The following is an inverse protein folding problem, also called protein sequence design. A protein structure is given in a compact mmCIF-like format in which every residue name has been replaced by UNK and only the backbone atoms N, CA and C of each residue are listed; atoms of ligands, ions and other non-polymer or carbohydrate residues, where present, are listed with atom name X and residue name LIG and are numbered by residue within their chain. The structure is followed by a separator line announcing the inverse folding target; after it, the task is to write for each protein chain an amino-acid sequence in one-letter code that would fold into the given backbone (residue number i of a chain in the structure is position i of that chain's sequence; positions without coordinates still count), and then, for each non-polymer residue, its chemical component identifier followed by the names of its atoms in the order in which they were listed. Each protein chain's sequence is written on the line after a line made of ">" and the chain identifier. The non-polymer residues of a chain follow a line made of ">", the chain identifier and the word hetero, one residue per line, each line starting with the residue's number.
data_IF_559445723802
#
_entry.id   IF_559445723802
#
_cell.length_a   1.000
_cell.length_b   1.000
_cell.length_c   1.000
_cell.angle_alpha   90.00
_cell.angle_beta   90.00
_cell.angle_gamma   90.00
#
_symmetry.space_group_name_H-M   'P 1'
#
loop_
_entity.id
_entity.type
_entity.pdbx_description
1 polymer ?
#
# COMPACT_ATOMS: atom_id res chain seq x y z
N UNK A 1 23.02 9.80 35.53
CA UNK A 1 22.77 9.85 34.24
C UNK A 1 23.19 10.45 32.91
N UNK A 2 23.56 9.56 32.12
CA UNK A 2 25.01 10.25 30.84
C UNK A 2 24.19 11.21 30.54
N UNK A 3 24.62 12.10 30.39
CA UNK A 3 24.25 13.56 29.23
C UNK A 3 24.67 13.44 27.95
N UNK A 4 24.29 12.81 26.90
CA UNK A 4 24.28 12.88 25.51
C UNK A 4 24.83 14.30 25.19
N UNK A 5 26.17 14.07 24.73
CA UNK A 5 26.63 16.10 24.29
C UNK A 5 25.95 16.23 23.35
N UNK A 6 25.17 17.46 23.19
CA UNK A 6 24.62 18.16 22.23
C UNK A 6 24.93 18.16 20.79
N UNK A 7 26.32 18.35 20.50
CA UNK A 7 27.30 17.99 19.41
C UNK A 7 26.78 16.49 18.83
N UNK A 8 26.98 15.37 19.60
CA UNK A 8 26.74 14.10 19.36
C UNK A 8 24.74 13.48 18.72
N UNK A 9 24.11 14.57 19.34
CA UNK A 9 23.09 14.24 19.04
C UNK A 9 22.63 15.25 17.70
N UNK A 10 23.49 16.70 16.88
CA UNK A 10 23.38 16.78 16.07
C UNK A 10 23.92 16.16 15.00
N UNK A 11 25.20 15.34 15.51
CA UNK A 11 25.90 14.59 14.08
C UNK A 11 25.10 13.44 13.60
N UNK A 12 23.85 12.69 14.99
CA UNK A 12 23.44 11.64 14.74
C UNK A 12 22.13 12.43 13.67
N UNK A 13 21.59 13.77 14.26
CA UNK A 13 20.79 14.44 13.16
C UNK A 13 20.80 14.41 11.26
N UNK A 14 22.51 14.87 11.63
CA UNK A 14 22.66 15.22 10.11
C UNK A 14 22.69 14.16 9.56
N UNK A 15 23.85 12.61 9.87
CA UNK A 15 24.05 11.42 9.40
C UNK A 15 22.52 10.74 8.59
N UNK A 16 21.55 11.06 9.82
CA UNK A 16 20.15 10.47 9.06
C UNK A 16 19.73 11.16 8.31
N UNK A 17 19.59 12.68 8.43
CA UNK A 17 19.03 13.78 6.97
C UNK A 17 20.25 13.47 5.86
N UNK A 18 21.39 13.15 5.75
CA UNK A 18 21.85 12.55 4.53
C UNK A 18 21.91 11.21 3.76
N UNK A 19 21.71 9.95 5.38
CA UNK A 19 21.02 8.96 4.59
C UNK A 19 19.51 8.75 4.02
N UNK A 20 19.00 9.95 4.66
CA UNK A 20 17.32 9.61 3.54
C UNK A 20 17.79 10.47 2.12
N UNK A 21 18.68 10.99 2.24
CA UNK A 21 19.16 11.76 0.66
C UNK A 21 19.90 10.47 -0.52
N UNK A 22 20.67 10.23 0.72
CA UNK A 22 21.76 9.02 -0.12
C UNK A 22 21.39 7.73 -0.65
N UNK A 23 20.67 7.47 0.37
CA UNK A 23 20.05 5.86 0.39
C UNK A 23 18.89 6.15 0.87
N UNK A 24 17.50 6.17 0.39
CA UNK A 24 16.18 6.65 0.65
C UNK A 24 15.62 5.11 1.21
N UNK A 25 16.16 3.83 0.31
CA UNK A 25 15.68 2.61 0.68
C UNK A 25 16.23 2.03 2.16
N UNK A 26 17.59 2.42 2.32
CA UNK A 26 18.37 2.16 4.00
C UNK A 26 17.71 2.62 4.55
N UNK A 27 17.60 4.16 4.91
CA UNK A 27 16.76 5.08 5.26
C UNK A 27 15.48 4.46 5.79
N UNK A 28 14.73 4.09 4.64
CA UNK A 28 13.50 3.46 4.70
C UNK A 28 13.30 2.62 5.87
N UNK A 29 14.14 1.34 5.41
CA UNK A 29 14.51 -0.05 6.57
C UNK A 29 14.81 0.08 7.78
N UNK A 30 15.37 1.36 8.14
CA UNK A 30 15.76 1.76 9.35
C UNK A 30 15.01 2.02 10.14
N UNK A 31 14.31 3.37 9.65
CA UNK A 31 12.80 3.65 10.00
C UNK A 31 11.59 2.58 10.64
N UNK A 32 11.85 1.68 9.62
CA UNK A 32 10.44 0.68 10.15
C UNK A 32 11.08 -0.29 11.05
N UNK A 33 12.91 -0.38 11.00
CA UNK A 33 13.15 -0.72 11.92
C UNK A 33 13.05 -0.98 13.63
N UNK A 34 13.07 0.74 13.26
CA UNK A 34 13.71 1.59 14.64
C UNK A 34 12.16 1.29 15.18
N UNK A 35 10.97 1.65 14.50
CA UNK A 35 9.51 1.66 14.42
C UNK A 35 9.40 0.03 15.25
N UNK A 36 9.15 -0.48 14.16
CA UNK A 36 9.02 -2.32 14.89
C UNK A 36 9.78 -2.47 15.87
N UNK A 37 10.79 -2.02 16.20
CA UNK A 37 11.84 -2.61 17.53
C UNK A 37 12.41 -3.87 16.81
N UNK A 38 12.38 -4.34 15.90
CA UNK A 38 12.98 -5.28 15.43
C UNK A 38 14.01 -5.52 16.24
N UNK A 39 15.23 -5.48 16.96
CA UNK A 39 16.21 -5.34 17.65
C UNK A 39 15.70 -5.77 19.14
N UNK A 40 14.49 -6.01 19.93
CA UNK A 40 14.08 -6.17 20.87
C UNK A 40 13.23 -7.32 21.21
N UNK A 41 12.31 -7.49 20.00
CA UNK A 41 11.24 -7.87 19.28
C UNK A 41 11.43 -9.08 17.92
N UNK A 42 11.02 -10.41 18.52
CA UNK A 42 10.68 -11.09 16.89
C UNK A 42 9.52 -10.94 16.86
N UNK A 43 8.92 -10.99 15.79
CA UNK A 43 7.60 -11.22 14.79
C UNK A 43 7.39 -12.60 14.27
N UNK A 44 6.07 -12.80 14.10
CA UNK A 44 5.02 -13.86 13.52
C UNK A 44 4.19 -13.00 12.81
N UNK A 45 3.88 -13.51 11.90
CA UNK A 45 2.56 -12.99 11.39
C UNK A 45 2.18 -14.23 10.42
N UNK A 46 0.79 -14.39 10.92
CA UNK A 46 -0.29 -15.12 10.31
C UNK A 46 -1.45 -14.41 9.30
N UNK A 47 -2.35 -14.57 8.42
CA UNK A 47 -2.84 -14.25 7.51
C UNK A 47 -3.81 -15.03 7.60
N UNK A 48 -5.33 -14.93 7.03
CA UNK A 48 -6.16 -15.55 6.99
C UNK A 48 -7.51 -14.59 5.73
N UNK A 49 -7.30 -15.24 4.49
CA UNK A 49 -8.31 -14.39 3.70
C UNK A 49 -9.73 -14.47 4.34
N UNK A 50 -10.82 -13.42 4.08
CA UNK A 50 -12.19 -13.68 4.16
C UNK A 50 -12.95 -13.82 2.67
N UNK A 51 -12.22 -12.08 2.35
CA UNK A 51 -13.32 -11.76 0.83
C UNK A 51 -13.16 -11.21 0.26
N UNK A 52 -12.92 -11.40 -1.53
CA UNK A 52 -12.50 -9.92 -2.24
C UNK A 52 -13.36 -8.70 -1.79
N UNK A 53 -12.88 -7.72 -2.08
CA UNK A 53 -13.46 -6.50 -2.20
C UNK A 53 -13.35 -5.65 -3.52
N UNK A 54 -13.68 -4.78 -3.83
CA UNK A 54 -13.68 -3.82 -5.20
C UNK A 54 -13.95 -2.14 -5.21
N UNK A 55 -12.89 -1.61 -5.41
CA UNK A 55 -13.14 -0.11 -5.51
C UNK A 55 -12.97 0.20 -7.44
N UNK A 56 -14.13 0.51 -7.66
CA UNK A 56 -14.39 0.88 -8.83
C UNK A 56 -14.29 2.49 -8.65
N UNK A 57 -13.57 2.93 -10.08
CA UNK A 57 -13.60 4.63 -10.55
C UNK A 57 -13.73 4.65 -11.75
N UNK A 58 -14.50 5.75 -12.12
CA UNK A 58 -14.44 6.44 -13.66
C UNK A 58 -13.85 7.23 -13.96
N UNK A 59 -12.81 6.65 -15.07
CA UNK A 59 -11.64 6.55 -15.62
C UNK A 59 -12.19 8.28 -16.39
N UNK A 60 -12.58 7.80 -17.76
CA UNK A 60 -13.19 8.95 -18.79
C UNK A 60 -14.85 8.71 -19.12
N UNK A 61 -14.93 9.53 -19.73
CA UNK A 61 -16.27 9.05 -20.45
C UNK A 61 -16.10 9.94 -21.90
N UNK A 62 -16.34 9.40 -22.70
CA UNK A 62 -15.91 9.53 -24.12
C UNK A 62 -17.19 10.14 -25.14
N UNK A 63 -17.77 10.63 -25.92
CA UNK A 63 -18.73 11.14 -26.05
C UNK A 63 -18.57 10.43 -28.12
N UNK A 64 -19.71 9.88 -28.15
CA UNK A 64 -19.94 9.39 -29.45
C UNK A 64 -19.25 10.02 -31.11
N UNK A 65 -18.33 9.09 -31.51
CA UNK A 65 -17.46 9.67 -32.82
C UNK A 65 -16.06 10.78 -32.24
N UNK A 66 -15.90 10.92 -30.95
CA UNK A 66 -15.19 11.45 -30.52
C UNK A 66 -13.95 10.24 -30.00
N UNK A 67 -12.54 10.58 -29.65
CA UNK A 67 -11.52 10.14 -29.13
C UNK A 67 -11.01 11.22 -28.18
N UNK A 68 -10.07 10.99 -27.26
CA UNK A 68 -9.52 11.48 -26.42
C UNK A 68 -8.27 10.69 -25.81
N UNK A 69 -7.03 11.15 -25.55
CA UNK A 69 -5.67 10.34 -25.08
C UNK A 69 -5.61 10.56 -23.43
N UNK A 70 -5.71 10.04 -22.55
CA UNK A 70 -5.44 10.24 -21.77
C UNK A 70 -4.42 9.39 -20.47
N UNK A 71 -3.80 10.13 -19.90
CA UNK A 71 -2.87 9.29 -18.79
C UNK A 71 -3.82 9.34 -17.25
N UNK A 72 -3.54 8.05 -17.23
CA UNK A 72 -4.03 7.56 -15.69
C UNK A 72 -2.74 7.35 -15.54
N UNK A 73 -2.97 7.79 -14.07
CA UNK A 73 -1.51 6.88 -12.54
C UNK A 73 -2.55 6.39 -11.69
N UNK A 74 -2.55 5.38 -11.31
CA UNK A 74 -3.42 4.58 -10.31
C UNK A 74 -2.73 3.94 -9.78
N UNK A 75 -2.56 3.47 -7.92
CA UNK A 75 -2.23 2.80 -7.26
C UNK A 75 -3.29 2.08 -6.15
N UNK A 76 -2.92 0.76 -6.02
CA UNK A 76 -3.40 -0.15 -5.39
C UNK A 76 -3.09 -0.25 -4.12
N UNK A 77 -2.76 0.40 -2.75
CA UNK A 77 -2.07 0.13 -1.99
C UNK A 77 -2.46 -0.38 -0.44
N UNK A 78 -1.73 -0.95 0.06
CA UNK A 78 -2.12 -1.49 1.29
C UNK A 78 -3.07 -0.99 2.34
N UNK A 79 -3.93 -1.09 2.78
CA UNK A 79 -4.59 -1.28 4.08
C UNK A 79 -4.67 -1.60 5.33
N UNK A 80 -4.70 -1.01 6.16
CA UNK A 80 -4.77 -2.08 7.83
C UNK A 80 -5.46 -1.07 8.80
N UNK A 81 -6.50 -1.76 9.00
CA UNK A 81 -7.62 -0.98 10.04
C UNK A 81 -7.15 -1.71 11.42
N UNK A 82 -7.23 -0.24 12.62
CA UNK A 82 -7.17 -0.91 13.81
C UNK A 82 -5.43 -1.21 14.29
N UNK A 83 -4.48 -1.27 13.16
CA UNK A 83 -3.39 -2.04 13.28
C UNK A 83 -2.40 -0.63 14.15
N UNK A 84 -1.54 -0.79 15.71
CA UNK A 84 -0.99 -0.50 15.95
C UNK A 84 0.62 0.44 15.57
N UNK A 85 0.81 1.09 15.18
CA UNK A 85 2.05 1.96 15.00
C UNK A 85 3.54 1.04 14.96
N UNK A 86 3.27 0.20 16.39
CA UNK A 86 4.80 -0.23 16.60
C UNK A 86 4.26 -2.02 16.08
N UNK A 87 3.17 -1.84 15.46
CA UNK A 87 3.64 -2.99 14.31
C UNK A 87 2.98 -3.29 12.99
N UNK A 88 2.82 -1.83 12.75
CA UNK A 88 2.17 -1.82 11.30
C UNK A 88 3.15 -1.78 9.96
N UNK A 89 4.70 -1.24 10.46
CA UNK A 89 5.56 -2.03 9.17
C UNK A 89 6.04 -3.54 8.76
N UNK A 90 5.66 -4.46 10.07
CA UNK A 90 5.63 -5.84 10.16
C UNK A 90 4.74 -6.55 9.23
N UNK A 91 3.50 -5.96 10.03
CA UNK A 91 2.26 -6.46 9.00
C UNK A 91 2.44 -5.99 7.35
N UNK A 92 2.93 -4.86 7.34
CA UNK A 92 2.58 -4.22 5.71
C UNK A 92 3.72 -5.27 4.78
N UNK A 93 5.12 -5.30 5.23
CA UNK A 93 5.80 -6.28 4.76
C UNK A 93 5.67 -7.94 4.60
N UNK A 94 4.70 -8.41 5.11
CA UNK A 94 3.92 -9.64 5.23
C UNK A 94 2.61 -9.97 3.87
N UNK A 95 2.35 -8.42 3.57
CA UNK A 95 1.43 -8.35 2.81
C UNK A 95 1.57 -8.09 1.33
N UNK A 96 0.59 -8.45 0.32
CA UNK A 96 1.24 -8.09 -1.38
C UNK A 96 1.46 -6.68 -1.20
N UNK A 97 2.32 -6.26 -2.25
CA UNK A 97 3.51 -5.33 -2.63
C UNK A 97 2.02 -4.16 -3.04
N UNK A 98 2.21 -3.37 -2.80
CA UNK A 98 1.53 -1.85 -3.80
C UNK A 98 1.61 -2.14 -5.09
N UNK A 99 0.57 -2.30 -6.35
CA UNK A 99 0.35 -2.30 -7.60
C UNK A 99 0.04 -1.00 -8.27
N UNK A 100 1.04 -0.45 -9.28
CA UNK A 100 0.78 0.63 -9.66
C UNK A 100 0.67 0.39 -11.64
N UNK A 101 -0.83 1.45 -11.90
CA UNK A 101 -0.70 1.03 -13.18
C UNK A 101 -0.45 2.40 -13.17
N UNK A 102 0.16 2.73 -14.68
CA UNK A 102 0.47 3.83 -15.65
C UNK A 102 0.38 3.24 -16.81
N UNK A 103 -0.95 4.22 -17.05
CA UNK A 103 -0.96 4.05 -18.93
C UNK A 103 -1.13 5.58 -19.53
N UNK A 104 -0.97 5.44 -20.61
CA UNK A 104 -1.39 6.87 -21.69
C UNK A 104 -2.15 6.06 -22.66
N UNK A 105 -3.11 6.22 -23.16
CA UNK A 105 -4.10 5.12 -23.55
C UNK A 105 -5.44 5.97 -24.20
N UNK A 106 -5.31 5.82 -25.65
CA UNK A 106 -6.59 6.47 -26.72
C UNK A 106 -7.86 6.15 -26.51
N UNK A 107 -8.68 6.34 -26.14
CA UNK A 107 -9.99 6.09 -25.57
C UNK A 107 -11.00 6.59 -26.53
N UNK A 108 -12.03 5.72 -27.17
CA UNK A 108 -12.92 6.14 -28.43
C UNK A 108 -14.40 6.35 -27.42
N UNK A 109 -15.24 7.45 -28.68
CA UNK A 109 -16.76 6.92 -27.91
C UNK A 109 -17.13 6.06 -28.59
N UNK A 110 -18.71 5.66 -28.20
CA UNK A 110 -19.26 4.84 -29.04
C UNK A 110 -19.78 4.69 -30.43
N UNK A 111 -20.10 3.68 -31.18
CA UNK A 111 -20.74 3.76 -32.40
C UNK A 111 -22.10 4.75 -32.52
N UNK A 112 -22.65 5.03 -33.56
CA UNK A 112 -23.81 5.80 -33.56
C UNK A 112 -24.73 4.78 -32.95
N UNK A 113 -25.74 5.33 -32.54
CA UNK A 113 -26.94 5.24 -31.44
C UNK A 113 -26.47 5.11 -30.06
N UNK A 114 -25.39 5.60 -29.49
CA UNK A 114 -25.30 5.86 -28.00
C UNK A 114 -24.61 6.91 -27.77
N UNK A 115 -24.63 7.63 -26.74
CA UNK A 115 -24.24 9.48 -26.85
C UNK A 115 -22.81 9.09 -26.17
N UNK A 116 -22.00 8.28 -25.31
CA UNK A 116 -21.34 8.43 -24.15
C UNK A 116 -20.85 6.89 -24.06
N UNK A 117 -19.16 6.38 -24.24
CA UNK A 117 -18.41 5.48 -23.77
C UNK A 117 -17.85 5.94 -22.38
N UNK A 118 -18.44 5.06 -21.34
CA UNK A 118 -17.93 5.65 -19.95
C UNK A 118 -16.50 4.12 -19.84
N UNK A 119 -15.51 4.64 -19.37
CA UNK A 119 -14.61 4.10 -18.97
C UNK A 119 -14.22 3.73 -17.69
N UNK A 120 -13.83 2.36 -17.13
CA UNK A 120 -13.51 2.29 -15.81
C UNK A 120 -12.39 1.37 -15.23
N UNK A 121 -12.24 1.48 -14.26
CA UNK A 121 -11.13 0.95 -13.50
C UNK A 121 -11.30 0.26 -12.11
N UNK A 122 -11.21 -1.17 -11.68
CA UNK A 122 -11.54 -1.68 -11.15
C UNK A 122 -10.75 -2.54 -10.19
N UNK A 123 -10.45 -2.04 -8.82
CA UNK A 123 -9.18 -2.32 -8.03
C UNK A 123 -9.39 -3.49 -7.26
N UNK A 124 -9.01 -4.97 -6.99
CA UNK A 124 -9.59 -5.71 -6.61
C UNK A 124 -8.71 -5.84 -5.53
N UNK A 125 -9.16 -6.14 -4.22
CA UNK A 125 -8.41 -5.84 -2.79
C UNK A 125 -9.06 -7.62 -2.43
N UNK A 126 -7.98 -8.24 -1.91
CA UNK A 126 -8.11 -9.07 -0.57
C UNK A 126 -8.19 -8.64 0.76
N UNK A 127 -9.39 -8.80 1.17
CA UNK A 127 -9.99 -8.68 2.89
C UNK A 127 -9.58 -9.83 3.64
N UNK A 128 -8.74 -9.83 5.06
CA UNK A 128 -8.55 -10.90 5.64
C UNK A 128 -8.79 -10.17 6.85
N UNK A 129 -8.33 -11.21 8.03
CA UNK A 129 -7.84 -11.25 9.33
C UNK A 129 -5.73 -11.67 9.81
N UNK A 130 -5.37 -10.67 10.01
CA UNK A 130 -3.85 -10.69 10.24
C UNK A 130 -4.00 -11.30 11.70
N UNK A 131 -2.68 -12.03 12.63
CA UNK A 131 -2.44 -11.66 13.61
C UNK A 131 -1.20 -11.41 13.74
N UNK A 132 -0.54 -11.19 14.96
CA UNK A 132 0.99 -10.73 15.17
C UNK A 132 1.97 -11.20 15.97
N UNK A 133 2.17 -12.21 16.45
CA UNK A 133 2.96 -12.85 17.77
C UNK A 133 4.21 -11.62 17.55
N UNK A 134 4.05 -11.16 19.10
CA UNK A 134 5.40 -10.41 18.85
C UNK A 134 6.35 -11.12 20.18
N UNK A 135 7.63 -11.40 20.23
CA UNK A 135 8.25 -12.15 21.46
C UNK A 135 9.67 -11.34 21.93
N UNK A 136 9.05 -10.88 22.96
CA UNK A 136 10.18 -10.31 23.45
C UNK A 136 11.68 -11.49 23.58
N UNK A 137 12.73 -10.82 22.59
CA UNK A 137 13.89 -11.73 22.68
C UNK A 137 14.68 -12.34 23.58
N UNK A 138 14.38 -10.72 24.89
CA UNK A 138 15.14 -11.37 26.20
C UNK A 138 14.37 -11.95 27.09
N UNK A 139 12.85 -11.33 27.52
CA UNK A 139 12.52 -12.15 28.47
C UNK A 139 11.07 -13.52 28.30
N UNK A 140 11.59 -13.72 26.56
CA UNK A 140 9.75 -14.44 26.29
C UNK A 140 8.86 -13.93 26.27
N UNK A 141 8.33 -13.01 27.01
CA UNK A 141 7.18 -12.67 26.95
C UNK A 141 6.33 -12.20 25.07
N UNK A 142 5.38 -12.89 25.38
CA UNK A 142 4.41 -12.90 24.21
C UNK A 142 3.69 -11.27 24.24
N UNK A 143 3.02 -10.98 23.44
CA UNK A 143 2.11 -10.08 23.13
C UNK A 143 1.37 -10.35 21.66
N UNK A 144 -0.17 -10.70 21.83
CA UNK A 144 -0.51 -11.43 20.14
C UNK A 144 -1.48 -9.43 19.74
N UNK A 145 -1.24 -9.30 18.57
CA UNK A 145 -2.13 -8.34 18.11
C UNK A 145 -3.35 -8.92 16.86
N UNK A 146 -4.41 -8.44 16.66
CA UNK A 146 -5.41 -9.10 15.83
C UNK A 146 -5.65 -7.83 15.16
N UNK A 147 -6.31 -7.98 13.57
CA UNK A 147 -6.78 -7.05 12.63
C UNK A 147 -6.91 -7.32 11.19
N UNK A 148 -7.88 -6.22 10.72
CA UNK A 148 -8.14 -6.80 9.16
C UNK A 148 -7.23 -6.07 8.42
N UNK A 149 -6.67 -6.61 7.23
CA UNK A 149 -6.03 -6.18 6.44
C UNK A 149 -6.52 -6.04 5.07
N UNK A 150 -6.65 -5.16 3.88
CA UNK A 150 -6.84 -4.96 2.80
C UNK A 150 -5.23 -5.04 1.75
N UNK A 151 -5.25 -5.70 0.82
CA UNK A 151 -4.02 -6.34 0.12
C UNK A 151 -4.21 -6.12 -1.50
N UNK A 152 -3.73 -5.41 -2.39
CA UNK A 152 -3.95 -5.88 -3.95
C UNK A 152 -4.18 -7.06 -4.18
N UNK A 153 -5.23 -7.76 -4.84
CA UNK A 153 -5.33 -8.97 -5.24
C UNK A 153 -4.01 -9.34 -6.01
N UNK A 154 -3.96 -11.00 -5.53
CA UNK A 154 -2.89 -11.68 -6.71
C UNK A 154 -3.37 -11.95 -7.96
N UNK A 155 -4.50 -12.15 -7.77
CA UNK A 155 -5.10 -12.36 -9.63
C UNK A 155 -6.13 -11.12 -9.89
N UNK A 156 -5.75 -10.52 -11.05
CA UNK A 156 -6.22 -9.42 -11.58
C UNK A 156 -6.33 -8.19 -10.38
N UNK A 157 -5.14 -7.81 -9.87
CA UNK A 157 -5.31 -6.26 -8.66
C UNK A 157 -6.22 -5.52 -9.36
N UNK A 158 -6.37 -5.02 -10.71
CA UNK A 158 -6.38 -4.35 -11.61
C UNK A 158 -7.38 -4.72 -12.82
N UNK A 159 -8.93 -4.30 -13.18
CA UNK A 159 -9.39 -4.32 -14.06
C UNK A 159 -9.90 -3.34 -14.78
N UNK A 160 -9.89 -3.16 -16.40
CA UNK A 160 -10.85 -2.24 -16.63
C UNK A 160 -11.47 -2.72 -17.79
N UNK A 161 -12.84 -2.13 -17.70
CA UNK A 161 -14.27 -2.06 -18.45
C UNK A 161 -14.54 -0.83 -19.01
N UNK A 162 -15.24 -0.75 -19.64
CA UNK A 162 -16.22 0.12 -20.49
C UNK A 162 -17.51 -0.41 -20.84
N UNK A 163 -18.05 0.51 -20.51
CA UNK A 163 -19.61 0.77 -21.07
C UNK A 163 -20.27 2.22 -22.06
N UNK A 164 -20.97 1.60 -22.91
CA UNK A 164 -21.86 2.05 -23.71
C UNK A 164 -23.23 2.75 -23.24
N UNK A 165 -23.33 4.03 -23.19
CA UNK A 165 -24.76 4.73 -22.61
C UNK A 165 -25.39 5.25 -23.75
N UNK A 166 -26.83 5.23 -23.91
CA UNK A 166 -27.58 6.04 -24.55
C UNK A 166 -27.70 7.28 -24.32
#
# INVERSE_FOLDING_TARGET
>A
MKKISLTLLIVCISITFLLNFAMPEFAGKMKDNISSMNILYSYSVTKSFSEQTQETIEMASVPSGKAETRSADFRSDVKLEGTPLNIRSVVKESLNKPHAYKAKEKLTGPEKGFSYRKYYLTKNYDKGRYTVNRTNKITGKEKVYVGTYYEPSTQDPIVKWSRDEK
#
